data_IF_337080073746
#
_entry.id   IF_337080073746
#
_cell.length_a   1.000
_cell.length_b   1.000
_cell.length_c   1.000
_cell.angle_alpha   90.00
_cell.angle_beta   90.00
_cell.angle_gamma   90.00
#
_symmetry.space_group_name_H-M   'P 1'
#
loop_
_entity.id
_entity.type
_entity.pdbx_description
1 polymer ?
#
# COMPACT_ATOMS: atom_id res chain seq x y z
N UNK A 1 -54.90 20.45 19.12
CA UNK A 1 -53.31 20.69 19.45
C UNK A 1 -52.96 20.76 17.62
N UNK A 2 -51.96 21.41 17.15
CA UNK A 2 -51.80 21.87 15.83
C UNK A 2 -50.66 20.29 15.45
N UNK A 3 -51.19 19.24 15.03
CA UNK A 3 -50.38 18.94 14.47
C UNK A 3 -49.30 19.27 13.97
N UNK A 4 -47.53 19.78 14.36
CA UNK A 4 -46.87 19.98 13.17
C UNK A 4 -46.78 19.38 12.39
N UNK A 5 -46.60 18.60 11.11
CA UNK A 5 -46.24 17.76 10.20
C UNK A 5 -45.04 18.08 9.60
N UNK A 6 -44.27 19.21 10.30
CA UNK A 6 -42.82 19.45 9.89
C UNK A 6 -42.06 18.39 10.29
N UNK A 7 -42.65 17.89 11.67
CA UNK A 7 -41.77 16.76 12.91
C UNK A 7 -42.57 15.77 12.15
N UNK A 8 -41.56 14.61 12.20
CA UNK A 8 -41.88 13.61 11.66
C UNK A 8 -41.88 12.10 12.48
N UNK A 9 -40.42 12.52 13.01
CA UNK A 9 -40.27 11.67 13.76
C UNK A 9 -39.13 12.33 15.13
N UNK A 10 -39.09 11.83 16.26
CA UNK A 10 -38.17 11.96 17.23
C UNK A 10 -36.95 11.29 17.03
N UNK A 11 -35.57 11.79 16.80
CA UNK A 11 -34.58 10.86 16.89
C UNK A 11 -33.65 10.96 17.93
N UNK A 12 -32.75 10.04 18.60
CA UNK A 12 -31.85 10.06 19.48
C UNK A 12 -30.08 10.26 18.68
N UNK A 13 -29.62 10.92 19.34
CA UNK A 13 -27.99 11.25 19.37
C UNK A 13 -26.99 10.26 19.87
N UNK A 14 -25.77 10.19 19.74
CA UNK A 14 -24.68 8.96 20.46
C UNK A 14 -24.60 10.38 21.88
N UNK A 15 -25.30 11.80 22.18
CA UNK A 15 -24.92 12.45 22.98
C UNK A 15 -26.20 11.92 23.73
N UNK A 16 -27.07 11.06 23.71
CA UNK A 16 -28.37 10.90 24.66
C UNK A 16 -28.92 9.30 24.95
N UNK A 17 -27.42 8.94 24.37
CA UNK A 17 -27.83 6.98 25.37
C UNK A 17 -26.16 6.96 25.40
N UNK A 18 -26.46 5.82 26.23
CA UNK A 18 -25.46 4.72 26.76
C UNK A 18 -25.47 4.05 26.40
N UNK A 19 -23.96 3.18 26.46
CA UNK A 19 -24.30 1.85 26.20
C UNK A 19 -24.19 1.02 28.08
N UNK A 20 -25.22 0.23 27.98
CA UNK A 20 -25.14 -0.70 29.26
C UNK A 20 -24.36 -1.52 29.11
N UNK A 21 -23.48 -1.52 30.79
CA UNK A 21 -22.47 -1.99 31.30
C UNK A 21 -22.79 -3.58 31.22
N UNK A 22 -22.05 -4.60 30.32
CA UNK A 22 -22.79 -6.22 30.74
C UNK A 22 -21.48 -6.77 31.63
N UNK A 23 -22.18 -8.09 31.59
CA UNK A 23 -21.27 -9.17 32.58
C UNK A 23 -20.04 -9.54 31.45
N UNK A 24 -18.93 -9.44 32.06
CA UNK A 24 -18.17 -9.78 30.86
C UNK A 24 -16.45 -10.92 31.35
N UNK A 25 -16.31 -11.87 30.89
CA UNK A 25 -14.44 -12.67 31.28
C UNK A 25 -13.73 -12.49 30.33
N UNK A 26 -14.16 -11.46 29.98
CA UNK A 26 -12.68 -11.45 28.67
C UNK A 26 -11.77 -9.80 29.10
N UNK A 27 -10.50 -9.95 29.32
CA UNK A 27 -9.66 -8.86 29.78
C UNK A 27 -9.04 -8.13 28.46
N UNK A 28 -9.23 -6.67 29.06
CA UNK A 28 -8.51 -5.28 28.12
C UNK A 28 -7.90 -6.19 26.68
N UNK A 29 -6.62 -6.60 27.11
CA UNK A 29 -5.74 -7.22 26.61
C UNK A 29 -5.39 -8.00 25.81
N UNK A 30 -6.84 -9.16 25.81
CA UNK A 30 -7.29 -10.37 25.06
C UNK A 30 -8.97 -10.15 24.65
N UNK A 31 -9.22 -8.51 23.98
CA UNK A 31 -9.78 -8.22 23.22
C UNK A 31 -9.40 -8.24 21.91
N UNK A 32 -10.37 -8.66 20.52
CA UNK A 32 -9.94 -8.76 19.51
C UNK A 32 -10.46 -7.42 18.60
N UNK A 33 -9.93 -6.49 18.18
CA UNK A 33 -10.26 -5.63 17.57
C UNK A 33 -10.64 -5.96 16.11
N UNK A 34 -10.55 -6.74 15.45
CA UNK A 34 -10.76 -7.22 14.17
C UNK A 34 -12.48 -6.83 14.15
N UNK A 35 -12.71 -6.10 12.96
CA UNK A 35 -14.24 -6.01 12.16
C UNK A 35 -14.12 -5.83 10.80
N UNK A 36 -15.42 -5.89 9.69
CA UNK A 36 -15.66 -5.99 8.82
C UNK A 36 -16.14 -4.58 8.77
N UNK A 37 -15.00 -3.98 7.12
CA UNK A 37 -15.35 -2.85 7.01
C UNK A 37 -16.54 -2.69 5.23
N UNK A 38 -16.29 -4.28 5.13
CA UNK A 38 -16.95 -4.78 3.88
C UNK A 38 -17.58 -6.15 4.27
N UNK A 39 -17.83 -6.83 3.36
CA UNK A 39 -18.66 -7.99 2.77
C UNK A 39 -16.89 -8.90 2.97
N UNK A 40 -16.23 -8.08 2.11
CA UNK A 40 -14.83 -8.32 1.27
C UNK A 40 -13.68 -8.52 2.85
N UNK A 41 -13.64 -7.42 2.77
CA UNK A 41 -12.23 -6.72 3.80
C UNK A 41 -12.80 -6.19 5.34
N UNK A 42 -11.68 -7.09 5.86
CA UNK A 42 -11.40 -6.95 7.29
C UNK A 42 -10.62 -6.35 7.62
N UNK A 43 -10.82 -5.14 8.62
CA UNK A 43 -9.32 -4.37 9.28
C UNK A 43 -8.98 -5.15 10.54
N UNK A 44 -7.98 -5.36 11.43
CA UNK A 44 -7.62 -5.56 12.15
C UNK A 44 -7.84 -4.61 13.43
N UNK A 45 -8.07 -3.46 12.98
CA UNK A 45 -8.08 -2.12 14.11
C UNK A 45 -9.22 -1.19 13.48
N UNK A 46 -10.47 -1.10 13.72
CA UNK A 46 -11.64 -0.17 12.87
C UNK A 46 -11.35 0.87 13.13
N UNK A 47 -10.12 1.60 13.22
CA UNK A 47 -10.35 3.05 12.81
C UNK A 47 -9.82 3.37 11.28
N UNK A 48 -10.40 4.60 10.44
CA UNK A 48 -10.35 4.92 9.10
C UNK A 48 -9.92 6.40 9.28
N UNK A 49 -9.03 6.94 8.69
CA UNK A 49 -8.77 8.06 7.75
C UNK A 49 -9.72 8.94 6.76
N UNK A 50 -9.76 9.88 7.43
CA UNK A 50 -10.76 10.57 6.73
C UNK A 50 -10.55 11.36 5.66
N UNK A 51 -11.34 11.00 4.27
CA UNK A 51 -10.76 11.55 2.89
C UNK A 51 -10.83 13.26 2.37
N UNK A 52 -9.57 13.53 3.40
CA UNK A 52 -9.83 15.12 3.24
C UNK A 52 -8.37 15.62 3.06
N UNK A 53 -8.61 16.63 1.94
CA UNK A 53 -7.05 17.35 2.07
C UNK A 53 -6.65 17.51 3.09
N UNK A 54 -5.20 18.07 2.98
CA UNK A 54 -4.13 17.59 3.97
C UNK A 54 -4.19 16.59 4.90
N UNK A 55 -4.93 16.23 5.24
CA UNK A 55 -5.33 14.99 6.10
C UNK A 55 -4.59 13.68 5.12
N UNK A 56 -5.31 13.06 4.65
CA UNK A 56 -5.11 11.76 4.01
C UNK A 56 -4.11 11.88 3.08
N UNK A 57 -3.38 11.53 2.20
CA UNK A 57 -2.14 11.43 1.29
C UNK A 57 -1.73 9.47 1.95
N UNK A 58 -0.51 9.77 0.89
CA UNK A 58 -0.03 7.88 1.16
C UNK A 58 0.36 8.16 2.39
N UNK A 59 1.23 9.04 3.14
CA UNK A 59 2.23 8.89 4.60
C UNK A 59 0.79 8.42 5.50
N UNK A 60 0.03 9.31 5.77
CA UNK A 60 -1.22 8.93 6.52
C UNK A 60 -1.19 7.70 6.24
N UNK A 61 -2.07 6.85 4.90
CA UNK A 61 -2.57 6.22 4.71
C UNK A 61 -1.60 5.00 4.93
N UNK A 62 -0.77 5.02 4.63
CA UNK A 62 0.48 3.91 5.27
C UNK A 62 0.62 3.81 6.70
N UNK A 63 0.73 4.82 7.70
CA UNK A 63 0.71 4.63 8.94
C UNK A 63 -0.49 3.91 9.45
N UNK A 64 -1.50 4.58 9.23
CA UNK A 64 -3.13 3.71 9.47
C UNK A 64 -3.27 2.38 9.04
N UNK A 65 -2.61 1.57 7.54
CA UNK A 65 -2.68 0.77 7.25
C UNK A 65 -1.73 -0.65 8.00
N UNK A 66 -0.29 -0.01 8.76
CA UNK A 66 0.22 -0.24 9.58
C UNK A 66 -0.02 -0.94 11.00
N UNK A 67 -0.96 0.07 10.95
CA UNK A 67 -1.18 -0.03 12.47
C UNK A 67 -2.70 -0.63 12.60
N UNK A 68 -3.00 -1.61 11.58
CA UNK A 68 -4.54 -2.05 11.48
C UNK A 68 -5.56 -1.87 10.72
N UNK A 69 -5.49 -0.64 11.24
CA UNK A 69 -6.78 0.59 9.83
C UNK A 69 -6.79 0.60 8.28
N UNK A 70 -7.21 1.60 8.36
CA UNK A 70 -7.09 2.02 6.41
C UNK A 70 -7.18 3.14 6.06
N UNK A 71 -6.35 4.24 5.70
CA UNK A 71 -6.33 5.44 5.12
C UNK A 71 -6.86 5.52 3.93
N UNK A 72 -8.29 6.32 3.66
CA UNK A 72 -8.87 6.98 2.78
C UNK A 72 -7.82 8.23 1.45
N UNK A 73 -7.54 8.00 0.84
CA UNK A 73 -6.95 9.27 0.27
C UNK A 73 -8.01 10.45 -0.24
N UNK A 74 -7.70 11.51 -0.09
CA UNK A 74 -8.89 12.36 -0.95
C UNK A 74 -8.56 12.74 -2.06
N UNK A 75 -9.71 13.57 -2.93
CA UNK A 75 -10.01 13.43 -4.05
C UNK A 75 -9.41 14.67 -4.39
N UNK A 76 -9.42 15.70 -3.77
CA UNK A 76 -9.35 17.19 -4.02
C UNK A 76 -7.27 17.31 -5.05
N UNK A 77 -7.09 16.42 -6.12
CA UNK A 77 -5.82 16.49 -6.74
C UNK A 77 -6.51 15.70 -8.08
N UNK A 78 -5.33 16.03 -8.80
CA UNK A 78 -5.82 15.03 -10.58
C UNK A 78 -5.52 13.15 -10.58
N UNK A 79 -6.49 12.97 -11.27
CA UNK A 79 -6.83 11.73 -11.12
C UNK A 79 -5.13 10.79 -11.23
N UNK A 80 -4.29 11.59 -12.17
CA UNK A 80 -2.79 10.84 -12.15
C UNK A 80 -2.26 10.96 -10.49
N UNK A 81 -2.07 12.10 -10.00
CA UNK A 81 -1.66 12.28 -8.77
C UNK A 81 -2.76 11.37 -7.49
N UNK A 82 -3.55 11.09 -7.54
CA UNK A 82 -4.02 10.30 -6.89
C UNK A 82 -4.13 8.86 -7.15
N UNK A 83 -3.80 8.47 -8.07
CA UNK A 83 -3.30 7.15 -8.87
C UNK A 83 -2.36 6.60 -7.63
N UNK A 84 -1.21 8.11 -8.25
CA UNK A 84 0.07 7.83 -7.61
C UNK A 84 0.49 7.97 -6.57
N UNK A 85 -0.44 8.38 -5.54
CA UNK A 85 -0.31 8.17 -4.16
C UNK A 85 -1.19 6.77 -3.34
N UNK A 86 -1.84 6.13 -4.58
CA UNK A 86 -2.23 4.84 -4.01
C UNK A 86 -1.78 3.89 -4.10
N UNK A 87 -0.84 4.15 -5.43
CA UNK A 87 0.79 3.47 -6.14
C UNK A 87 1.71 3.34 -4.53
N UNK A 88 2.03 4.29 -3.96
CA UNK A 88 2.64 4.85 -3.16
C UNK A 88 2.90 4.07 -1.67
N UNK A 89 1.23 4.04 -2.05
CA UNK A 89 1.42 2.74 -0.24
C UNK A 89 1.10 1.53 -0.37
N UNK A 90 0.83 0.98 -2.10
CA UNK A 90 0.95 -0.62 -2.52
C UNK A 90 2.45 -0.59 -2.44
N UNK A 91 2.83 0.00 -2.75
CA UNK A 91 4.69 -0.27 -3.18
C UNK A 91 5.51 0.06 -1.56
N UNK A 92 4.63 0.60 -1.02
CA UNK A 92 5.40 0.29 0.51
C UNK A 92 5.43 -0.88 1.21
N UNK A 93 6.80 -1.31 1.32
CA UNK A 93 7.35 -3.04 2.33
C UNK A 93 6.24 -3.64 2.07
N UNK A 94 6.30 -4.98 1.46
CA UNK A 94 5.05 -5.85 1.92
C UNK A 94 6.18 -7.28 2.05
N UNK A 95 6.87 -7.39 2.41
CA UNK A 95 7.28 -8.43 2.86
C UNK A 95 8.11 -8.93 1.89
N UNK A 96 7.86 -9.19 0.93
CA UNK A 96 8.16 -9.42 -0.52
C UNK A 96 7.82 -8.74 -1.71
N UNK A 97 8.85 -7.68 -2.23
CA UNK A 97 8.45 -6.69 -3.46
C UNK A 97 8.05 -7.84 -4.14
N UNK A 98 6.88 -8.10 -4.87
CA UNK A 98 6.94 -8.82 -5.80
C UNK A 98 6.74 -8.28 -7.59
N UNK A 99 7.68 -6.92 -7.61
CA UNK A 99 8.14 -6.37 -8.79
C UNK A 99 8.73 -5.32 -8.49
N UNK A 100 9.97 -5.74 -8.20
CA UNK A 100 10.96 -4.61 -7.85
C UNK A 100 10.92 -3.72 -9.04
N UNK A 101 11.55 -2.28 -8.69
CA UNK A 101 12.52 -1.49 -9.55
C UNK A 101 13.64 -1.90 -9.87
N UNK A 102 14.29 -2.34 -11.40
CA UNK A 102 15.23 -2.73 -11.85
C UNK A 102 15.96 -1.78 -12.54
N UNK A 103 17.24 -2.29 -12.92
CA UNK A 103 17.71 -1.40 -13.99
C UNK A 103 18.59 -2.47 -15.14
N UNK A 104 18.76 -1.80 -16.20
CA UNK A 104 19.69 -2.42 -17.08
C UNK A 104 20.95 -2.43 -16.53
N UNK A 105 21.98 -3.19 -16.95
CA UNK A 105 23.77 -3.60 -16.94
C UNK A 105 24.13 -2.29 -17.35
N UNK A 106 24.14 -1.76 -18.95
CA UNK A 106 24.31 -0.77 -19.68
C UNK A 106 23.75 0.69 -18.81
N UNK A 107 22.92 0.43 -17.66
CA UNK A 107 22.76 1.71 -17.33
C UNK A 107 23.71 3.01 -16.78
N UNK A 108 23.78 4.01 -16.85
CA UNK A 108 25.11 4.98 -16.16
C UNK A 108 24.10 4.87 -14.39
N UNK A 109 25.67 4.80 -13.38
CA UNK A 109 25.07 5.75 -11.67
C UNK A 109 24.32 6.80 -11.91
N UNK A 110 24.39 7.62 -12.58
CA UNK A 110 23.50 8.62 -12.82
C UNK A 110 22.06 8.12 -12.79
N UNK A 111 21.67 7.13 -13.68
CA UNK A 111 20.02 7.12 -13.97
C UNK A 111 20.02 5.72 -12.57
N UNK A 112 21.33 5.22 -11.77
CA UNK A 112 20.75 4.36 -10.86
C UNK A 112 20.40 5.53 -9.58
N UNK A 113 21.33 6.49 -9.44
CA UNK A 113 20.60 7.50 -8.40
C UNK A 113 19.29 7.91 -8.70
N UNK A 114 19.22 8.42 -9.80
CA UNK A 114 17.62 9.11 -10.05
C UNK A 114 16.68 8.53 -9.48
N UNK A 115 16.48 7.04 -10.25
CA UNK A 115 15.29 6.05 -9.93
C UNK A 115 15.64 5.88 -8.27
N UNK A 116 16.88 5.63 -7.46
CA UNK A 116 16.46 5.13 -6.64
C UNK A 116 16.10 6.47 -5.39
N UNK A 117 16.78 7.94 -5.93
CA UNK A 117 15.63 9.14 -5.21
C UNK A 117 14.60 9.23 -5.20
N UNK A 118 13.82 8.64 -6.83
CA UNK A 118 12.41 9.06 -7.55
C UNK A 118 11.73 8.35 -6.59
N UNK A 119 12.12 7.05 -6.06
CA UNK A 119 11.57 5.83 -5.41
C UNK A 119 11.64 5.68 -4.23
N UNK A 120 12.76 6.36 -3.23
CA UNK A 120 13.14 6.96 -2.13
C UNK A 120 13.61 5.17 -1.65
N UNK A 121 14.56 4.26 -2.47
CA UNK A 121 15.20 3.18 -1.74
C UNK A 121 16.68 2.88 -2.49
N UNK A 122 17.30 1.88 -1.34
CA UNK A 122 18.55 2.59 -1.18
C UNK A 122 19.66 1.27 -1.95
N UNK A 123 18.59 0.52 -3.14
CA UNK A 123 19.68 -0.49 -4.28
C UNK A 123 18.50 -1.03 -4.93
N UNK A 124 19.00 -1.49 -6.10
CA UNK A 124 18.43 -1.89 -7.41
C UNK A 124 18.83 -3.27 -7.50
N UNK A 125 17.78 -4.47 -8.05
CA UNK A 125 18.66 -4.88 -8.98
C UNK A 125 18.65 -4.96 -9.95
N UNK A 126 19.54 -5.47 -10.81
CA UNK A 126 20.22 -5.70 -12.33
C UNK A 126 19.74 -6.35 -13.08
N UNK A 127 19.42 -6.10 -14.19
CA UNK A 127 18.41 -7.52 -14.72
C UNK A 127 18.83 -7.04 -16.41
N UNK A 128 18.88 -8.12 -16.86
CA UNK A 128 19.01 -8.03 -18.68
C UNK A 128 17.72 -7.96 -19.27
N UNK A 129 17.89 -7.82 -20.70
CA UNK A 129 16.35 -7.72 -21.16
C UNK A 129 15.34 -8.62 -21.04
N UNK A 130 15.76 -9.99 -20.48
CA UNK A 130 14.71 -10.90 -20.26
C UNK A 130 14.57 -10.78 -19.16
N UNK A 131 14.91 -9.87 -18.03
CA UNK A 131 14.76 -10.36 -16.95
C UNK A 131 15.06 -11.13 -15.81
N UNK A 132 16.26 -12.00 -16.74
CA UNK A 132 17.19 -12.55 -15.80
C UNK A 132 18.17 -11.82 -14.75
N UNK A 133 18.36 -11.89 -13.69
CA UNK A 133 19.19 -10.96 -12.75
C UNK A 133 20.59 -11.65 -12.67
N UNK A 134 21.03 -10.19 -13.27
CA UNK A 134 22.76 -9.97 -13.56
C UNK A 134 23.39 -9.37 -12.22
N UNK A 135 23.32 -8.50 -11.30
CA UNK A 135 23.35 -8.24 -10.09
C UNK A 135 22.74 -7.29 -9.65
N UNK A 136 23.35 -6.53 -8.00
CA UNK A 136 22.45 -5.49 -7.29
C UNK A 136 23.28 -4.44 -7.40
N UNK A 137 22.85 -3.18 -7.33
CA UNK A 137 23.72 -2.00 -6.99
C UNK A 137 23.15 -1.19 -5.89
N UNK A 138 23.35 -0.74 -4.98
CA UNK A 138 23.25 -0.18 -3.21
C UNK A 138 23.77 1.27 -3.24
N UNK A 139 23.46 1.63 -2.70
CA UNK A 139 23.28 3.11 -2.19
C UNK A 139 25.06 3.12 -1.89
N UNK A 140 25.80 1.86 -1.11
CA UNK A 140 26.92 1.71 -0.77
C UNK A 140 27.74 1.71 -1.72
N UNK A 141 27.54 0.76 -2.71
CA UNK A 141 28.40 1.03 -4.27
C UNK A 141 28.39 2.37 -4.62
N UNK A 142 27.52 3.34 -4.64
CA UNK A 142 27.74 4.52 -5.50
C UNK A 142 27.87 5.48 -4.25
N UNK A 143 28.38 5.07 -3.18
CA UNK A 143 29.15 6.36 -2.25
C UNK A 143 30.11 6.57 -2.16
N UNK A 144 30.39 8.00 -2.77
CA UNK A 144 32.04 8.66 -3.17
C UNK A 144 31.97 8.33 -3.99
N UNK A 145 31.25 8.39 -5.21
CA UNK A 145 31.85 8.23 -6.29
C UNK A 145 31.76 9.34 -6.97
N UNK A 146 32.59 9.60 -8.19
CA UNK A 146 32.83 11.10 -8.68
C UNK A 146 32.16 10.96 -9.86
N UNK A 147 32.45 10.21 -10.39
CA UNK A 147 32.07 9.86 -11.96
C UNK A 147 30.94 9.13 -12.15
N UNK A 148 29.75 9.19 -12.18
CA UNK A 148 28.21 8.85 -12.48
C UNK A 148 28.02 8.88 -13.81
N UNK A 149 28.93 8.66 -15.34
CA UNK A 149 28.88 8.42 -16.04
C UNK A 149 29.37 6.86 -16.36
N UNK A 150 29.78 6.48 -15.45
CA UNK A 150 30.33 4.70 -15.38
C UNK A 150 29.16 3.93 -15.45
N UNK A 151 29.03 2.43 -16.30
CA UNK A 151 27.73 1.28 -16.05
C UNK A 151 27.97 1.01 -14.85
N UNK A 152 26.55 0.92 -14.32
CA UNK A 152 25.92 -0.13 -13.23
C UNK A 152 26.80 -1.41 -13.33
N UNK A 153 27.53 -1.79 -14.68
CA UNK A 153 28.08 -3.05 -14.56
C UNK A 153 29.16 -2.97 -14.29
N UNK A 154 30.14 -2.00 -14.09
CA UNK A 154 31.23 -1.85 -13.31
C UNK A 154 31.68 -2.03 -12.50
N UNK A 155 30.52 -1.49 -11.16
CA UNK A 155 30.06 -1.44 -10.41
C UNK A 155 29.52 -2.38 -9.36
N UNK A 156 28.23 -2.57 -9.62
CA UNK A 156 27.35 -3.64 -9.39
C UNK A 156 27.81 -5.06 -8.71
N UNK A 157 27.15 -5.46 -7.33
CA UNK A 157 27.59 -6.78 -7.27
C UNK A 157 27.12 -7.82 -8.61
N UNK A 158 27.80 -8.48 -8.68
CA UNK A 158 27.71 -9.62 -9.65
C UNK A 158 28.41 -10.95 -9.08
N UNK A 159 29.42 -11.20 -8.86
CA UNK A 159 29.93 -12.25 -8.20
C UNK A 159 29.91 -12.46 -6.80
N UNK A 160 29.40 -13.94 -6.15
CA UNK A 160 28.67 -14.55 -4.95
C UNK A 160 27.56 -13.48 -4.79
N UNK A 161 26.49 -13.39 -5.58
CA UNK A 161 25.24 -12.70 -5.48
C UNK A 161 24.62 -13.73 -4.74
N UNK A 162 24.18 -13.42 -3.57
CA UNK A 162 23.12 -13.89 -2.74
C UNK A 162 21.59 -13.95 -3.15
N UNK A 163 21.09 -15.30 -3.37
CA UNK A 163 19.39 -14.75 -3.66
C UNK A 163 19.10 -16.03 -2.96
N UNK A 164 17.82 -16.16 -3.16
CA UNK A 164 16.62 -17.02 -2.74
C UNK A 164 15.61 -17.50 -4.01
N UNK A 165 15.16 -18.60 -3.16
CA UNK A 165 14.21 -18.90 -4.56
C UNK A 165 12.75 -18.49 -4.10
N UNK A 166 11.60 -18.74 -4.88
CA UNK A 166 10.23 -18.28 -4.77
C UNK A 166 9.87 -19.30 -3.97
N UNK A 167 9.40 -19.02 -2.97
CA UNK A 167 8.81 -19.72 -1.63
C UNK A 167 9.42 -19.54 -0.37
N UNK A 168 10.67 -19.17 -0.46
CA UNK A 168 11.25 -18.86 0.74
C UNK A 168 10.60 -18.12 1.70
N UNK A 169 9.98 -18.55 2.98
CA UNK A 169 9.58 -18.04 3.87
C UNK A 169 10.52 -16.42 4.64
N UNK A 170 9.70 -15.60 5.26
CA UNK A 170 10.79 -14.79 5.85
C UNK A 170 12.01 -14.66 6.84
N UNK A 171 11.38 -15.88 7.88
CA UNK A 171 12.54 -16.21 8.78
C UNK A 171 13.57 -16.76 7.94
N UNK A 172 13.58 -17.75 6.67
CA UNK A 172 15.16 -18.07 5.98
C UNK A 172 15.17 -17.15 5.31
N UNK A 173 14.60 -16.60 4.63
CA UNK A 173 15.12 -14.79 4.22
C UNK A 173 15.65 -14.38 5.24
N UNK A 174 15.50 -13.69 6.28
CA UNK A 174 15.80 -13.00 7.86
C UNK A 174 17.57 -14.01 7.74
N UNK A 175 17.64 -15.10 7.88
CA UNK A 175 18.73 -15.83 8.11
C UNK A 175 19.55 -15.52 7.78
N UNK A 176 19.54 -15.64 6.16
CA UNK A 176 20.29 -15.42 4.85
C UNK A 176 20.75 -13.98 4.78
N UNK A 177 19.78 -12.90 4.98
CA UNK A 177 20.34 -11.66 5.30
C UNK A 177 21.56 -11.34 6.25
N UNK A 178 21.00 -12.31 7.34
CA UNK A 178 22.19 -12.05 8.54
C UNK A 178 23.41 -12.65 8.19
N UNK A 179 22.90 -13.76 8.28
CA UNK A 179 24.50 -14.65 7.86
C UNK A 179 25.22 -14.16 6.80
N UNK A 180 24.87 -13.59 5.74
CA UNK A 180 25.58 -13.22 4.50
C UNK A 180 26.10 -11.66 4.59
N UNK A 181 25.08 -11.04 5.83
CA UNK A 181 25.86 -9.19 6.31
C UNK A 181 24.84 -7.95 5.32
N UNK A 182 23.86 -8.75 4.48
CA UNK A 182 23.45 -8.20 3.21
C UNK A 182 22.15 -7.25 3.86
N UNK A 183 21.78 -6.28 3.17
CA UNK A 183 20.32 -6.16 3.91
C UNK A 183 19.19 -6.26 2.40
N UNK A 184 19.97 -6.52 0.89
CA UNK A 184 18.41 -6.66 0.55
C UNK A 184 18.73 -8.77 0.06
N UNK A 185 17.55 -9.42 -0.19
CA UNK A 185 18.11 -10.76 -1.12
C UNK A 185 16.95 -10.89 -2.11
N UNK A 186 17.36 -10.91 -3.59
CA UNK A 186 16.74 -11.22 -4.62
C UNK A 186 16.02 -12.44 -4.28
N UNK A 187 14.59 -11.94 -5.12
CA UNK A 187 14.33 -13.95 -5.05
C UNK A 187 13.94 -14.00 -6.43
N UNK A 188 14.57 -14.99 -7.13
CA UNK A 188 14.86 -15.84 -8.29
C UNK A 188 13.71 -17.42 -8.69
N UNK A 189 13.14 -17.17 -9.74
CA UNK A 189 12.79 -18.57 -10.29
C UNK A 189 14.01 -18.44 -11.84
N UNK A 190 14.93 -19.89 -11.21
CA UNK A 190 16.21 -19.93 -12.09
C UNK A 190 16.80 -18.65 -12.17
N UNK A 191 16.69 -18.23 -13.17
CA UNK A 191 17.53 -16.90 -13.51
C UNK A 191 16.77 -15.85 -13.52
N UNK A 192 15.55 -15.92 -13.53
CA UNK A 192 14.40 -14.58 -13.45
C UNK A 192 14.19 -14.15 -12.19
N UNK A 193 14.51 -12.82 -11.96
CA UNK A 193 14.03 -12.08 -10.71
C UNK A 193 12.48 -11.89 -10.41
N UNK A 194 11.92 -12.10 -9.65
CA UNK A 194 10.34 -12.49 -9.16
C UNK A 194 10.37 -11.45 -7.77
N UNK A 195 10.88 -11.14 -6.94
CA UNK A 195 11.13 -10.89 -6.20
C UNK A 195 12.43 -10.01 -5.65
N UNK A 196 12.03 -9.11 -4.34
CA UNK A 196 13.43 -8.80 -3.26
C UNK A 196 12.88 -8.74 -1.85
N UNK A 197 13.49 -9.28 -1.40
CA UNK A 197 12.92 -8.77 0.47
C UNK A 197 14.21 -8.44 1.23
N UNK A 198 13.76 -7.37 1.77
CA UNK A 198 14.76 -6.49 2.25
C UNK A 198 14.78 -6.81 3.86
N UNK A 199 15.81 -6.91 5.21
CA UNK A 199 15.89 -5.97 6.12
C UNK A 199 14.53 -4.94 6.48
N UNK A 200 13.96 -4.09 6.08
CA UNK A 200 13.16 -3.65 6.49
C UNK A 200 11.82 -4.21 6.47
N UNK A 201 11.66 -4.99 5.41
CA UNK A 201 10.66 -5.77 5.31
C UNK A 201 10.12 -6.35 6.16
N UNK A 202 10.83 -7.15 6.58
CA UNK A 202 11.24 -8.06 7.85
C UNK A 202 11.04 -7.19 9.38
N UNK A 203 11.66 -6.44 9.61
CA UNK A 203 11.66 -5.34 10.71
C UNK A 203 10.08 -4.63 10.51
N UNK A 204 9.67 -4.32 9.59
CA UNK A 204 8.29 -3.70 9.46
C UNK A 204 6.97 -5.47 9.87
N UNK A 205 7.51 -6.20 9.92
CA UNK A 205 6.37 -7.06 10.25
C UNK A 205 6.91 -7.65 11.54
N UNK A 206 7.90 -7.77 12.17
CA UNK A 206 8.23 -7.86 13.61
C UNK A 206 7.45 -6.51 14.38
N UNK A 207 7.53 -5.23 13.68
CA UNK A 207 7.28 -4.13 14.31
C UNK A 207 5.38 -3.49 14.28
N UNK A 208 5.56 -4.66 12.86
CA UNK A 208 3.46 -3.45 12.96
C UNK A 208 2.48 -5.39 12.74
N UNK A 209 2.53 -6.03 13.51
CA UNK A 209 1.83 -7.72 12.90
C UNK A 209 0.43 -7.69 13.04
N UNK A 210 -0.53 -6.17 13.32
CA UNK A 210 -1.58 -6.20 12.89
C UNK A 210 -1.91 -5.51 11.86
N UNK A 211 -0.59 -5.26 10.84
CA UNK A 211 -0.66 -4.39 9.89
C UNK A 211 -1.63 -4.93 9.21
N UNK A 212 -2.54 -3.62 8.16
CA UNK A 212 -3.94 -4.51 7.07
C UNK A 212 -3.26 -4.51 5.92
N UNK A 213 -3.09 -5.88 5.30
CA UNK A 213 -2.74 -6.53 4.46
C UNK A 213 -3.63 -6.94 3.41
N UNK A 214 -3.43 -7.13 1.68
CA UNK A 214 -3.92 -7.80 1.00
C UNK A 214 -3.61 -9.19 0.90
N UNK A 215 -4.45 -10.13 -0.27
CA UNK A 215 -3.51 -11.15 -0.19
C UNK A 215 -2.07 -11.25 -0.63
N UNK A 216 -1.49 -10.17 -1.94
CA UNK A 216 -0.37 -10.12 -1.87
C UNK A 216 0.00 -9.97 -0.92
N UNK A 217 -0.06 -9.37 0.36
CA UNK A 217 1.03 -8.81 2.04
C UNK A 217 1.67 -7.04 1.69
N UNK A 218 0.58 -6.50 0.58
CA UNK A 218 0.63 -5.23 0.44
C UNK A 218 -0.16 -4.42 0.96
N UNK A 219 0.39 -3.41 1.76
CA UNK A 219 -0.63 -2.17 2.78
C UNK A 219 -2.18 -2.14 2.13
N UNK A 220 -2.99 -1.94 2.83
CA UNK A 220 -4.54 -1.87 2.24
C UNK A 220 -4.65 -0.45 2.30
N UNK A 221 -5.66 0.02 0.75
CA UNK A 221 -5.71 1.83 0.88
C UNK A 221 -6.70 2.10 0.38
N UNK A 222 -7.70 2.87 1.27
CA UNK A 222 -8.81 3.44 0.12
C UNK A 222 -8.54 4.49 -0.63
N UNK A 223 -9.80 5.20 -1.14
CA UNK A 223 -9.60 6.43 -1.91
C UNK A 223 -11.11 6.98 -2.40
N UNK A 224 -11.34 8.07 -2.24
CA UNK A 224 -12.31 9.01 -2.46
C UNK A 224 -12.52 9.64 -3.58
N UNK A 225 -13.73 9.22 -4.02
CA UNK A 225 -14.29 9.76 -5.39
C UNK A 225 -15.42 10.32 -5.32
N UNK A 226 -15.56 11.78 -6.11
CA UNK A 226 -16.85 12.40 -6.51
C UNK A 226 -18.20 11.36 -7.52
N UNK A 227 -19.24 12.49 -7.88
CA UNK A 227 -20.60 12.61 -8.23
C UNK A 227 -20.12 13.08 -10.00
N UNK A 228 -18.75 13.51 -10.31
CA UNK A 228 -18.52 14.40 -11.19
C UNK A 228 -18.02 13.72 -12.38
N UNK A 229 -18.70 14.04 -13.63
CA UNK A 229 -18.67 13.34 -14.87
C UNK A 229 -17.01 12.80 -14.89
N UNK A 230 -15.84 12.48 -14.23
CA UNK A 230 -14.80 11.86 -14.38
C UNK A 230 -14.39 10.62 -13.31
N UNK A 231 -15.55 10.60 -12.31
CA UNK A 231 -15.63 9.76 -11.10
C UNK A 231 -15.68 8.05 -11.86
N UNK A 232 -16.14 7.57 -13.06
CA UNK A 232 -15.54 6.01 -13.36
C UNK A 232 -14.40 6.27 -13.70
N UNK A 233 -14.08 7.52 -14.68
CA UNK A 233 -12.24 7.29 -14.87
C UNK A 233 -11.53 7.60 -14.15
N UNK A 234 -11.54 8.37 -13.07
CA UNK A 234 -10.85 7.87 -11.64
C UNK A 234 -10.50 7.18 -11.11
N UNK A 235 -11.73 6.07 -11.22
CA UNK A 235 -12.00 4.69 -10.26
C UNK A 235 -11.54 4.09 -11.30
N UNK A 236 -11.24 3.78 -12.91
CA UNK A 236 -10.27 3.16 -13.39
C UNK A 236 -9.18 3.09 -13.02
N UNK A 237 -8.34 4.58 -12.88
CA UNK A 237 -6.99 4.77 -12.85
C UNK A 237 -6.63 4.05 -11.25
N UNK A 238 -7.79 3.99 -10.30
CA UNK A 238 -7.04 4.28 -9.19
C UNK A 238 -6.92 2.41 -8.78
N UNK A 239 -7.75 1.74 -9.38
CA UNK A 239 -7.78 0.12 -9.83
C UNK A 239 -6.77 -0.39 -10.38
N UNK A 240 -6.52 0.49 -11.17
CA UNK A 240 -5.03 0.23 -12.12
C UNK A 240 -3.45 0.54 -11.15
N UNK A 241 -3.97 1.25 -10.51
CA UNK A 241 -2.89 1.53 -9.23
C UNK A 241 -2.70 0.57 -7.78
N UNK A 242 -4.48 -0.06 -7.85
CA UNK A 242 -4.36 -1.13 -6.83
C UNK A 242 -4.88 -0.75 -5.86
N UNK A 243 -6.03 0.10 -5.55
CA UNK A 243 -6.82 0.10 -4.53
C UNK A 243 -7.68 -0.61 -4.18
N UNK A 244 -8.32 -0.71 -2.41
CA UNK A 244 -8.63 -1.83 -1.94
C UNK A 244 -10.20 -1.54 -2.09
N UNK A 245 -10.30 -0.49 -2.00
CA UNK A 245 -11.67 0.28 -1.98
C UNK A 245 -12.30 1.59 -1.67
N UNK A 246 -13.08 1.84 -2.67
CA UNK A 246 -13.72 3.20 -3.24
C UNK A 246 -14.17 4.06 -2.12
N UNK A 247 -14.50 4.94 -1.83
CA UNK A 247 -15.75 5.81 -1.27
C UNK A 247 -16.19 6.94 -1.88
N UNK A 248 -17.68 7.05 -2.10
CA UNK A 248 -17.93 7.92 -3.03
C UNK A 248 -18.40 9.07 -1.61
N UNK A 249 -17.73 10.15 -1.94
CA UNK A 249 -17.82 11.39 -0.89
C UNK A 249 -18.34 12.13 -1.50
N UNK A 250 -19.47 12.35 -0.66
CA UNK A 250 -20.62 13.56 -1.16
C UNK A 250 -21.56 14.29 0.15
N UNK A 251 -21.74 15.52 0.19
CA UNK A 251 -22.43 16.26 1.26
C UNK A 251 -23.60 15.61 1.45
N UNK A 252 -24.54 14.45 0.51
CA UNK A 252 -25.71 13.72 1.04
C UNK A 252 -26.02 12.85 -0.10
N UNK A 253 -25.06 11.43 0.80
CA UNK A 253 -25.18 10.56 0.30
C UNK A 253 -26.39 9.70 -0.63
N UNK A 254 -28.20 10.26 -0.12
CA UNK A 254 -29.13 9.78 -0.37
C UNK A 254 -29.41 10.26 -1.30
N UNK A 255 -28.81 10.89 -2.22
CA UNK A 255 -29.23 11.66 -3.34
C UNK A 255 -29.33 10.88 -4.53
N UNK A 256 -30.25 11.17 -5.44
CA UNK A 256 -30.04 9.98 -6.90
C UNK A 256 -29.06 10.02 -7.42
N UNK A 257 -27.96 11.50 -7.39
CA UNK A 257 -27.06 11.30 -8.31
C UNK A 257 -25.75 10.40 -7.34
N UNK A 258 -25.58 10.25 -6.23
CA UNK A 258 -25.10 9.52 -6.07
C UNK A 258 -25.07 8.14 -6.21
N UNK A 259 -26.31 7.77 -5.86
CA UNK A 259 -27.27 6.68 -6.03
C UNK A 259 -26.70 5.74 -7.28
N UNK A 260 -27.17 6.66 -8.48
CA UNK A 260 -26.92 6.07 -9.48
C UNK A 260 -25.75 6.00 -9.96
N UNK A 261 -24.45 7.25 -9.56
CA UNK A 261 -23.09 7.05 -9.83
C UNK A 261 -22.72 5.66 -9.28
N UNK A 262 -23.12 5.27 -8.36
CA UNK A 262 -22.52 4.28 -6.98
C UNK A 262 -22.67 2.62 -8.44
N UNK A 263 -24.08 3.15 -8.56
CA UNK A 263 -24.48 1.53 -9.55
C UNK A 263 -23.88 1.63 -11.13
N UNK A 264 -23.10 2.38 -11.56
CA UNK A 264 -22.14 2.93 -12.56
C UNK A 264 -21.10 2.11 -12.39
N UNK A 265 -20.81 2.82 -11.45
CA UNK A 265 -18.92 2.10 -10.86
C UNK A 265 -18.93 1.00 -9.95
N UNK A 266 -20.03 0.49 -9.65
CA UNK A 266 -20.28 -1.24 -9.43
C UNK A 266 -20.78 -2.07 -10.53
N UNK A 267 -21.62 -1.59 -11.87
CA UNK A 267 -21.39 -2.24 -12.85
C UNK A 267 -20.06 -2.66 -13.94
N UNK A 268 -19.24 -1.45 -13.67
CA UNK A 268 -18.07 -1.67 -14.65
C UNK A 268 -16.78 -2.17 -13.69
N UNK A 269 -16.83 -2.15 -12.62
CA UNK A 269 -16.26 -2.33 -11.25
C UNK A 269 -16.84 -3.73 -10.24
N UNK A 270 -17.24 -4.43 -10.97
CA UNK A 270 -17.92 -5.37 -10.07
C UNK A 270 -17.02 -6.20 -9.08
N UNK A 271 -16.12 -6.13 -8.75
CA UNK A 271 -15.34 -6.74 -7.75
C UNK A 271 -14.42 -6.08 -6.79
N UNK A 272 -14.41 -4.67 -7.01
CA UNK A 272 -13.70 -3.89 -6.36
C UNK A 272 -14.90 -3.39 -5.11
N UNK A 273 -14.99 -3.10 -3.58
CA UNK A 273 -15.26 -2.73 -2.47
C UNK A 273 -15.61 -1.19 -2.68
#
# INVERSE_FOLDING_TARGET
>A
MIQNKKIVLEGLTFDDVLLIPQASSVLPNEVSLKTKLTKKLELNVPVLSAAMDTVTESQLAIAMAREGGIGFIHKNMTIERQAEEVSKVKRYESGMITNPITLGANATLEEALELMRNYKISGLPVVDGEGNLKGIITNRDLKYREDLSLKVEEIMTKENLVTASVGTTLDEAKNILLEHRIEKLPIVEGSKLRGLITIKDIDNIINYPNAAKDSQGRLRVGAAVGVGPDAVRRVAALVEAGVDIITVDSAHAHSKGVVDRIREIRSEFPELD
#
